data_IF_646971530438
#
_entry.id   IF_646971530438
#
_cell.length_a   1.000
_cell.length_b   1.000
_cell.length_c   1.000
_cell.angle_alpha   90.00
_cell.angle_beta   90.00
_cell.angle_gamma   90.00
#
_symmetry.space_group_name_H-M   'P 1'
#
loop_
_entity.id
_entity.type
_entity.pdbx_description
1 polymer ?
#
# COMPACT_ATOMS: atom_id res chain seq x y z
N UNK A 1 5.60 -6.88 9.30
CA UNK A 1 6.93 -7.47 8.44
C UNK A 1 5.92 -8.01 7.01
N UNK A 2 6.21 -7.71 5.81
CA UNK A 2 5.69 -7.89 4.70
C UNK A 2 6.32 -9.77 4.98
N UNK A 3 5.56 -10.68 4.97
CA UNK A 3 5.71 -12.10 4.70
C UNK A 3 5.23 -12.55 3.06
N UNK A 4 5.62 -13.29 2.27
CA UNK A 4 5.56 -13.68 1.01
C UNK A 4 5.84 -15.10 1.18
N UNK A 5 4.17 -15.64 1.05
CA UNK A 5 4.10 -17.07 1.11
C UNK A 5 5.15 -18.23 -0.37
N UNK A 6 5.10 -17.67 -1.02
CA UNK A 6 5.62 -18.03 -1.97
C UNK A 6 6.19 -17.25 -3.11
N UNK A 7 7.70 -17.20 -3.37
CA UNK A 7 8.01 -15.90 -4.19
C UNK A 7 7.95 -16.56 -6.16
N UNK A 8 7.74 -15.60 -6.54
CA UNK A 8 7.75 -15.51 -7.99
C UNK A 8 8.66 -14.32 -8.69
N UNK A 9 8.96 -14.91 -10.04
CA UNK A 9 9.69 -13.53 -10.54
C UNK A 9 9.19 -12.14 -10.72
N UNK A 10 7.61 -11.94 -10.78
CA UNK A 10 6.78 -10.91 -10.46
C UNK A 10 7.19 -10.30 -8.58
N UNK A 11 7.48 -10.73 -7.95
CA UNK A 11 7.55 -10.89 -6.29
C UNK A 11 9.37 -10.13 -6.33
N UNK A 12 10.70 -10.73 -7.43
CA UNK A 12 11.75 -10.93 -7.25
C UNK A 12 11.98 -9.54 -7.79
N UNK A 13 11.51 -9.45 -8.82
CA UNK A 13 11.29 -8.01 -10.07
C UNK A 13 10.59 -6.74 -8.69
N UNK A 14 9.55 -6.89 -8.11
CA UNK A 14 9.52 -6.05 -7.33
C UNK A 14 10.40 -5.60 -6.43
N UNK A 15 11.16 -6.56 -5.50
CA UNK A 15 11.93 -6.83 -4.56
C UNK A 15 13.18 -5.51 -5.14
N UNK A 16 13.51 -6.20 -6.41
CA UNK A 16 15.13 -5.39 -6.89
C UNK A 16 14.15 -3.79 -7.67
N UNK A 17 13.22 -3.83 -8.04
CA UNK A 17 12.80 -2.07 -8.57
C UNK A 17 12.72 -1.49 -6.78
N UNK A 18 12.42 -2.43 -5.77
CA UNK A 18 11.74 -1.25 -4.78
C UNK A 18 13.55 -1.27 -4.39
N UNK A 19 14.35 -2.14 -4.27
CA UNK A 19 15.24 -1.63 -3.53
C UNK A 19 16.19 -0.49 -4.60
N UNK A 20 16.03 -0.38 -5.91
CA UNK A 20 16.53 0.55 -6.85
C UNK A 20 17.71 0.01 -6.98
N UNK A 21 17.96 -1.15 -7.53
CA UNK A 21 19.17 -1.91 -7.82
C UNK A 21 19.19 -2.23 -9.13
N UNK A 22 20.06 -2.43 -10.16
CA UNK A 22 20.35 -2.71 -11.75
C UNK A 22 20.13 -4.64 -11.04
N UNK A 23 19.41 -5.23 -12.96
CA UNK A 23 19.86 -6.66 -13.01
C UNK A 23 20.97 -6.98 -12.41
N UNK A 24 21.67 -6.71 -12.48
CA UNK A 24 23.31 -7.00 -12.53
C UNK A 24 23.31 -6.67 -11.03
N UNK A 25 23.62 -5.73 -10.36
CA UNK A 25 23.47 -5.77 -9.10
C UNK A 25 22.83 -6.64 -8.16
N UNK A 26 21.44 -7.10 -8.53
CA UNK A 26 20.78 -7.59 -7.52
C UNK A 26 20.78 -9.58 -7.88
N UNK A 27 21.30 -9.20 -9.14
CA UNK A 27 21.76 -11.00 -9.43
C UNK A 27 22.88 -11.51 -8.71
N UNK A 28 23.69 -10.38 -8.68
CA UNK A 28 25.10 -10.59 -8.33
C UNK A 28 24.48 -10.96 -6.35
N UNK A 29 24.14 -10.21 -5.86
CA UNK A 29 23.85 -11.01 -4.51
C UNK A 29 23.14 -12.05 -4.36
N UNK A 30 21.75 -12.42 -5.65
CA UNK A 30 21.10 -13.33 -5.40
C UNK A 30 22.04 -14.98 -5.84
N UNK A 31 23.59 -14.42 -6.51
CA UNK A 31 24.45 -15.53 -6.81
C UNK A 31 23.88 -16.01 -7.80
N UNK A 32 22.98 -15.52 -8.65
CA UNK A 32 22.21 -15.46 -9.87
C UNK A 32 22.78 -15.18 -11.08
N UNK A 33 22.97 -15.46 -12.62
CA UNK A 33 23.07 -15.04 -13.44
C UNK A 33 22.24 -13.64 -13.96
N UNK A 34 22.37 -12.90 -14.20
CA UNK A 34 21.68 -11.69 -14.97
C UNK A 34 20.36 -12.33 -15.77
N UNK A 35 20.33 -13.19 -16.79
CA UNK A 35 19.58 -13.85 -17.47
C UNK A 35 18.55 -14.69 -16.75
N UNK A 36 18.94 -14.64 -15.44
CA UNK A 36 17.61 -15.26 -14.91
C UNK A 36 16.75 -14.74 -14.06
N UNK A 37 16.78 -13.29 -13.82
CA UNK A 37 16.41 -12.29 -13.79
C UNK A 37 15.30 -11.58 -14.57
N UNK A 38 15.95 -11.61 -16.11
CA UNK A 38 15.27 -11.57 -17.21
C UNK A 38 14.14 -12.10 -17.53
N UNK A 39 14.52 -13.49 -17.50
CA UNK A 39 13.86 -14.83 -17.80
C UNK A 39 12.76 -14.42 -16.82
N UNK A 40 12.91 -14.41 -15.51
CA UNK A 40 11.43 -14.38 -13.95
C UNK A 40 10.71 -12.66 -14.70
N UNK A 41 11.40 -11.61 -15.35
CA UNK A 41 10.71 -10.45 -15.95
C UNK A 41 9.60 -10.85 -17.14
N UNK A 42 9.94 -12.15 -17.86
CA UNK A 42 9.65 -12.53 -19.10
C UNK A 42 8.40 -13.38 -18.79
N UNK A 43 8.77 -14.30 -17.43
CA UNK A 43 7.88 -15.06 -17.11
C UNK A 43 8.08 -14.45 -15.53
N UNK A 44 6.82 -14.00 -15.54
CA UNK A 44 6.54 -13.84 -14.09
C UNK A 44 5.64 -14.47 -12.84
N UNK A 45 5.67 -15.42 -13.34
CA UNK A 45 4.96 -16.74 -12.93
C UNK A 45 6.13 -18.02 -12.52
N UNK A 46 6.98 -17.56 -12.80
CA UNK A 46 8.35 -18.77 -11.93
C UNK A 46 8.30 -18.74 -10.91
N UNK A 47 8.13 -19.86 -9.68
CA UNK A 47 8.70 -20.08 -8.83
C UNK A 47 9.92 -20.45 -8.83
N UNK A 48 10.72 -19.46 -7.71
CA UNK A 48 12.32 -19.76 -8.03
C UNK A 48 12.71 -21.01 -6.76
N UNK A 49 13.57 -21.28 -6.93
CA UNK A 49 14.17 -22.80 -6.12
C UNK A 49 13.90 -22.26 -4.58
N UNK A 50 13.76 -23.16 -3.59
CA UNK A 50 13.90 -23.11 -2.52
C UNK A 50 14.89 -22.03 -1.79
N UNK A 51 15.87 -22.73 -2.11
CA UNK A 51 17.41 -21.56 -1.82
C UNK A 51 16.86 -20.19 -2.15
N UNK A 52 16.50 -20.15 -3.06
CA UNK A 52 16.20 -18.54 -3.65
C UNK A 52 15.06 -17.87 -3.02
N UNK A 53 14.17 -18.51 -2.61
CA UNK A 53 12.99 -17.94 -1.96
C UNK A 53 13.57 -17.56 -0.53
N UNK A 54 14.60 -18.11 0.58
CA UNK A 54 14.88 -17.69 1.47
C UNK A 54 16.15 -16.43 1.47
N UNK A 55 16.31 -16.58 -0.11
CA UNK A 55 17.67 -15.70 -0.29
C UNK A 55 16.42 -14.62 -0.29
N UNK A 56 15.76 -14.92 -1.04
CA UNK A 56 14.56 -13.28 -1.31
C UNK A 56 14.35 -12.60 -0.18
N UNK A 57 13.60 -13.57 0.95
CA UNK A 57 13.54 -13.39 2.26
C UNK A 57 14.05 -12.71 2.77
N UNK A 58 15.50 -13.19 2.88
CA UNK A 58 16.63 -12.31 3.98
C UNK A 58 17.21 -11.24 3.15
N UNK A 59 16.48 -11.00 1.81
CA UNK A 59 16.88 -9.81 1.08
C UNK A 59 15.68 -8.47 1.59
N UNK A 60 14.51 -8.98 1.43
CA UNK A 60 13.28 -8.31 1.85
C UNK A 60 13.57 -7.80 3.32
N UNK A 61 13.95 -8.73 4.26
CA UNK A 61 13.90 -8.36 5.79
C UNK A 61 15.16 -7.66 5.63
N UNK A 62 16.49 -7.45 4.75
CA UNK A 62 17.66 -6.88 5.30
C UNK A 62 17.19 -4.97 4.22
N UNK A 63 16.21 -4.63 3.38
CA UNK A 63 15.90 -3.94 2.95
C UNK A 63 15.50 -2.94 3.86
N UNK A 64 15.48 -1.88 3.27
CA UNK A 64 15.63 -0.31 4.14
C UNK A 64 14.03 -0.27 4.00
N UNK A 65 13.60 0.69 5.20
CA UNK A 65 12.43 0.51 5.31
C UNK A 65 11.24 1.22 4.21
N UNK A 66 11.62 2.08 3.57
CA UNK A 66 11.52 2.79 2.48
C UNK A 66 11.38 2.00 1.36
N UNK A 67 11.98 0.97 1.53
CA UNK A 67 11.91 -0.48 0.42
C UNK A 67 10.76 -1.16 0.28
N UNK A 68 10.75 -1.73 1.59
CA UNK A 68 9.51 -2.28 2.41
C UNK A 68 8.28 -1.62 1.61
N UNK A 69 8.28 -0.61 2.33
CA UNK A 69 7.11 -0.06 2.15
C UNK A 69 6.75 0.38 0.11
N UNK A 70 8.23 0.53 -0.32
CA UNK A 70 7.64 0.23 -2.03
C UNK A 70 7.60 -1.26 -2.66
N UNK A 71 8.07 -2.10 -1.91
CA UNK A 71 7.92 -3.51 -2.75
C UNK A 71 6.15 -3.69 -2.03
N UNK A 72 5.95 -3.44 -1.05
CA UNK A 72 4.48 -3.92 -0.91
C UNK A 72 3.70 -2.83 -1.30
N UNK A 73 3.99 -2.08 -1.74
CA UNK A 73 2.94 -1.02 -2.65
C UNK A 73 2.54 -1.39 -4.05
N UNK A 74 4.00 -1.77 -4.53
CA UNK A 74 4.19 -2.48 -5.63
C UNK A 74 3.53 -3.95 -6.25
N UNK A 75 3.53 -4.29 -4.92
CA UNK A 75 2.25 -5.57 -5.16
C UNK A 75 0.89 -5.57 -4.33
N UNK A 76 0.65 -4.42 -4.17
CA UNK A 76 -1.01 -3.95 -3.45
C UNK A 76 -0.85 -4.68 -2.65
N UNK A 77 -0.17 -5.27 -1.79
CA UNK A 77 0.16 -5.55 -0.09
C UNK A 77 0.35 -4.58 0.81
N UNK A 78 0.13 -3.15 0.45
CA UNK A 78 -0.29 -2.48 1.52
C UNK A 78 -1.28 -2.32 2.18
N UNK A 79 -1.68 -2.76 3.10
CA UNK A 79 -2.09 -2.76 4.90
C UNK A 79 -2.92 -1.12 4.37
N UNK A 80 -1.62 -0.48 4.46
CA UNK A 80 -2.43 0.75 4.78
C UNK A 80 -3.59 1.13 3.35
N UNK A 81 -4.27 0.53 2.74
CA UNK A 81 -5.58 1.10 2.35
C UNK A 81 -6.66 0.93 3.53
N UNK A 82 -6.59 1.28 4.32
CA UNK A 82 -7.38 1.79 5.65
C UNK A 82 -8.72 1.15 4.88
N UNK A 83 -9.51 0.40 5.07
CA UNK A 83 -11.01 0.68 4.83
C UNK A 83 -11.87 1.88 5.55
N UNK A 84 -11.76 3.01 5.04
CA UNK A 84 -12.32 3.87 6.09
C UNK A 84 -13.61 3.31 6.95
N UNK A 85 -13.43 3.01 8.11
CA UNK A 85 -14.52 2.30 9.06
C UNK A 85 -16.06 2.82 8.57
N UNK A 86 -16.87 1.76 7.98
CA UNK A 86 -17.84 2.31 7.65
C UNK A 86 -18.96 3.02 8.48
N UNK A 87 -18.45 2.25 9.69
CA UNK A 87 -18.80 3.05 11.26
C UNK A 87 -18.63 4.21 11.23
N UNK A 88 -17.10 4.50 11.03
CA UNK A 88 -16.82 5.58 11.38
C UNK A 88 -17.38 6.94 10.32
N UNK A 89 -17.47 6.74 9.15
CA UNK A 89 -18.12 7.40 8.10
C UNK A 89 -19.79 7.97 8.47
N UNK A 90 -20.53 6.30 9.00
CA UNK A 90 -21.57 6.76 9.22
C UNK A 90 -21.84 7.49 10.56
N UNK A 91 -20.90 7.48 11.62
CA UNK A 91 -20.96 8.87 12.87
C UNK A 91 -20.77 10.20 12.38
N UNK A 92 -19.48 9.96 11.15
CA UNK A 92 -19.35 11.39 10.78
C UNK A 92 -20.52 12.17 9.89
N UNK A 93 -20.96 11.36 9.21
CA UNK A 93 -22.60 11.50 8.29
C UNK A 93 -23.60 11.78 9.52
N UNK A 94 -23.65 11.36 10.20
CA UNK A 94 -24.85 11.58 11.27
C UNK A 94 -24.45 13.17 12.14
N UNK A 95 -23.37 12.95 12.73
CA UNK A 95 -22.89 14.15 13.10
C UNK A 95 -23.06 15.36 12.33
N UNK A 96 -22.82 15.56 10.88
CA UNK A 96 -23.25 16.43 9.86
C UNK A 96 -24.18 16.72 10.22
N UNK A 97 -25.02 15.93 9.64
CA UNK A 97 -27.01 16.03 9.66
C UNK A 97 -27.40 16.80 11.31
N UNK A 98 -26.98 16.24 12.28
CA UNK A 98 -27.21 17.08 13.52
C UNK A 98 -26.64 18.32 13.64
N UNK A 99 -25.83 18.88 12.95
CA UNK A 99 -25.13 19.86 13.32
C UNK A 99 -26.04 20.73 12.56
N UNK A 100 -26.21 20.30 10.81
CA UNK A 100 -27.12 21.28 9.60
C UNK A 100 -28.38 21.55 10.73
N UNK A 101 -29.01 20.30 11.16
CA UNK A 101 -30.68 20.73 11.91
C UNK A 101 -30.12 21.55 12.94
N UNK A 102 -29.15 21.55 13.68
CA UNK A 102 -29.16 22.69 14.70
C UNK A 102 -29.08 23.85 14.20
N UNK A 103 -28.29 24.12 12.61
CA UNK A 103 -28.14 25.35 12.43
C UNK A 103 -29.55 26.05 11.83
N UNK A 104 -30.27 25.25 11.04
CA UNK A 104 -31.60 25.78 10.44
C UNK A 104 -32.56 26.15 11.89
N UNK A 105 -32.39 25.29 13.38
CA UNK A 105 -33.14 26.07 14.36
C UNK A 105 -32.90 27.15 14.78
N UNK A 106 -31.63 27.89 14.90
CA UNK A 106 -30.77 28.72 14.95
C UNK A 106 -31.49 30.22 14.04
N UNK A 107 -31.33 29.83 12.87
CA UNK A 107 -31.70 30.32 11.47
C UNK A 107 -33.13 30.89 11.73
N UNK A 108 -33.92 29.88 11.83
CA UNK A 108 -35.39 30.17 12.03
C UNK A 108 -35.96 30.49 13.34
N UNK A 109 -35.29 30.87 14.48
CA UNK A 109 -35.54 31.39 15.72
C UNK A 109 -35.07 33.29 15.24
N UNK A 110 -34.96 33.56 14.50
CA UNK A 110 -34.85 34.61 13.86
C UNK A 110 -36.82 35.48 13.72
N UNK A 111 -37.15 35.74 15.16
CA UNK A 111 -38.28 36.44 14.64
C UNK A 111 -38.00 37.64 14.02
N UNK A 112 -38.06 38.14 13.37
CA UNK A 112 -38.66 39.62 12.28
C UNK A 112 -37.60 40.83 12.73
N UNK A 113 -36.59 41.25 12.86
CA UNK A 113 -35.99 42.23 12.43
C UNK A 113 -37.45 43.21 12.26
N UNK A 114 -38.33 43.30 12.33
CA UNK A 114 -39.54 44.58 11.95
C UNK A 114 -39.42 45.60 13.09
N UNK A 115 -39.25 46.55 12.51
CA UNK A 115 -39.34 47.89 12.79
C UNK A 115 -40.39 48.84 11.64
N UNK A 116 -41.64 48.52 11.96
CA UNK A 116 -42.52 49.14 11.31
C UNK A 116 -42.20 50.96 11.51
N UNK A 117 -42.88 51.36 9.98
CA UNK A 117 -43.29 52.61 9.57
C UNK A 117 -42.11 54.52 10.62
#
# INVERSE_FOLDING_TARGET
MTVIDEWTGRHAHALRTAMRLTNEAFAERLGISPRTLTKWRERPEVVPSPYLQEALDTYLNQASPDAQVRFAAALGLDERRMPIDDTVLTQLNTALGDLARALARLQSDDPERSPTS
#
